data_IF_068961224517
#
_entry.id   IF_068961224517
#
_cell.length_a   1.000
_cell.length_b   1.000
_cell.length_c   1.000
_cell.angle_alpha   90.00
_cell.angle_beta   90.00
_cell.angle_gamma   90.00
#
_symmetry.space_group_name_H-M   'P 1'
#
loop_
_entity.id
_entity.type
_entity.pdbx_description
1 polymer ?
#
# COMPACT_ATOMS: atom_id res chain seq x y z
N UNK A 1 34.78 -16.49 54.20
CA UNK A 1 36.02 -16.54 52.79
C UNK A 1 35.27 -17.88 51.87
N UNK A 2 34.70 -16.89 50.98
CA UNK A 2 34.75 -17.30 49.57
C UNK A 2 34.53 -16.65 48.21
N UNK A 3 35.41 -15.97 47.62
CA UNK A 3 35.14 -14.62 46.92
C UNK A 3 34.50 -15.20 45.45
N UNK A 4 33.67 -14.39 44.67
CA UNK A 4 33.15 -14.58 43.49
C UNK A 4 33.63 -13.74 42.66
N UNK A 5 34.38 -14.27 41.57
CA UNK A 5 35.12 -13.95 40.48
C UNK A 5 33.86 -13.06 39.69
N UNK A 6 33.92 -11.70 39.28
CA UNK A 6 32.93 -11.65 38.22
C UNK A 6 34.31 -11.24 37.20
N UNK A 7 34.40 -12.09 36.02
CA UNK A 7 34.80 -11.94 35.01
C UNK A 7 33.72 -11.19 34.26
N UNK A 8 34.06 -10.33 33.44
CA UNK A 8 33.50 -8.97 32.44
C UNK A 8 33.91 -9.53 30.91
N UNK A 9 32.38 -10.32 30.62
CA UNK A 9 32.94 -10.74 29.28
C UNK A 9 32.58 -9.55 28.39
N UNK A 10 33.54 -9.24 27.45
CA UNK A 10 33.42 -8.82 25.96
C UNK A 10 32.65 -7.60 25.67
N UNK A 11 33.29 -6.60 25.78
CA UNK A 11 32.78 -5.09 25.15
C UNK A 11 33.16 -5.31 23.58
N UNK A 12 33.95 -5.55 23.55
CA UNK A 12 35.15 -5.52 22.03
C UNK A 12 34.45 -6.43 21.10
N UNK A 13 32.77 -7.11 20.98
CA UNK A 13 32.74 -7.48 19.66
C UNK A 13 30.86 -6.97 19.12
N UNK A 14 30.99 -5.73 19.95
CA UNK A 14 29.60 -4.99 19.39
C UNK A 14 30.49 -3.81 18.40
N UNK A 15 31.42 -3.16 18.96
CA UNK A 15 31.89 -1.97 18.66
C UNK A 15 32.68 -2.44 17.23
N UNK A 16 33.29 -3.69 16.77
CA UNK A 16 33.81 -4.31 15.60
C UNK A 16 32.41 -4.61 14.55
N UNK A 17 31.92 -4.83 15.05
CA UNK A 17 30.15 -5.04 14.34
C UNK A 17 29.84 -3.71 13.33
N UNK A 18 29.26 -2.49 14.13
CA UNK A 18 29.00 -1.53 13.99
C UNK A 18 30.14 -0.86 13.07
N UNK A 19 31.47 -1.00 13.28
CA UNK A 19 32.56 -0.07 12.20
C UNK A 19 32.67 -1.13 11.28
N UNK A 20 31.73 -2.39 10.94
CA UNK A 20 31.82 -3.04 9.89
C UNK A 20 30.85 -2.55 8.88
N UNK A 21 29.28 -2.46 9.67
CA UNK A 21 28.44 -2.06 8.78
C UNK A 21 28.90 -0.63 8.37
N UNK A 22 28.72 0.36 9.23
CA UNK A 22 29.52 1.72 8.86
C UNK A 22 30.74 2.00 7.78
N UNK A 23 31.40 0.98 7.38
CA UNK A 23 32.83 0.99 6.63
C UNK A 23 32.13 0.69 5.34
N UNK A 24 30.90 -1.01 5.21
CA UNK A 24 30.26 -0.91 4.25
C UNK A 24 29.33 0.09 3.41
N UNK A 25 29.23 0.95 4.33
CA UNK A 25 27.79 2.10 3.32
C UNK A 25 28.98 3.09 2.37
N UNK A 26 29.81 2.86 2.42
CA UNK A 26 30.90 4.05 1.95
C UNK A 26 31.01 3.26 0.53
N UNK A 27 30.81 2.20 -0.14
CA UNK A 27 31.06 2.08 -1.67
C UNK A 27 30.02 0.84 -2.62
N UNK A 28 29.18 2.05 -2.50
CA UNK A 28 27.87 1.40 -3.26
C UNK A 28 27.86 2.23 -4.81
N UNK A 29 27.67 1.59 -5.91
CA UNK A 29 27.61 1.95 -7.23
C UNK A 29 26.22 2.42 -6.98
N UNK A 30 25.26 3.24 -7.11
CA UNK A 30 23.65 2.97 -7.51
C UNK A 30 23.35 2.42 -8.63
N UNK A 31 22.50 1.35 -8.57
CA UNK A 31 22.30 0.46 -9.61
C UNK A 31 20.17 1.22 -9.53
N UNK A 32 20.13 1.24 -10.43
CA UNK A 32 18.63 1.90 -10.91
C UNK A 32 18.00 0.86 -10.30
N UNK A 33 16.89 0.47 -9.47
CA UNK A 33 15.48 0.22 -9.09
C UNK A 33 15.22 -0.43 -8.02
N UNK A 34 16.47 -0.42 -6.90
CA UNK A 34 15.70 -0.87 -5.55
C UNK A 34 16.58 0.43 -4.64
N UNK A 35 15.76 0.85 -3.38
CA UNK A 35 16.06 1.83 -3.08
C UNK A 35 17.06 0.79 -1.84
N UNK A 36 17.80 1.01 -1.48
CA UNK A 36 19.05 0.29 -0.51
C UNK A 36 20.61 0.25 -1.52
N UNK A 37 21.65 -0.46 0.10
CA UNK A 37 22.58 -0.75 -0.55
C UNK A 37 22.66 -2.13 -1.12
N UNK A 38 23.56 -2.70 -1.79
CA UNK A 38 23.55 -4.02 -2.73
C UNK A 38 24.68 -4.30 -2.55
N UNK A 39 24.67 -5.57 -1.61
CA UNK A 39 26.17 -6.26 -1.16
C UNK A 39 26.11 -7.22 -2.16
N UNK A 40 27.16 -7.31 -2.90
CA UNK A 40 27.84 -8.59 -4.17
C UNK A 40 28.36 -9.80 -3.34
N UNK A 41 27.95 -10.68 -3.15
CA UNK A 41 28.54 -11.86 -2.95
C UNK A 41 29.49 -12.96 -3.76
N UNK A 42 28.90 -13.09 -5.01
CA UNK A 42 29.54 -13.27 -6.36
C UNK A 42 28.33 -12.76 -7.52
N UNK A 43 28.69 -13.61 -8.89
CA UNK A 43 27.89 -13.42 -9.72
C UNK A 43 27.08 -13.36 -9.81
N UNK A 44 26.11 -13.76 -9.41
CA UNK A 44 25.09 -14.81 -9.50
C UNK A 44 24.54 -13.98 -7.94
N UNK A 45 24.39 -13.75 -6.86
CA UNK A 45 24.51 -13.60 -5.30
C UNK A 45 24.61 -12.82 -5.07
N UNK A 46 23.40 -11.74 -4.26
CA UNK A 46 23.64 -10.58 -3.88
C UNK A 46 22.91 -10.02 -2.74
N UNK A 47 22.81 -9.48 -2.05
CA UNK A 47 21.32 -9.16 -1.09
C UNK A 47 21.70 -7.56 -0.51
N UNK A 48 20.66 -7.00 -0.89
CA UNK A 48 20.23 -5.54 -0.63
C UNK A 48 19.62 -5.23 0.48
N UNK A 49 19.82 -3.98 0.88
CA UNK A 49 19.01 -3.67 2.45
C UNK A 49 18.93 -2.10 2.12
N UNK A 50 17.49 -2.04 2.74
CA UNK A 50 16.70 -0.20 2.45
C UNK A 50 15.86 -0.21 3.63
N UNK A 51 15.45 0.84 3.62
CA UNK A 51 14.47 1.80 4.77
C UNK A 51 13.37 2.83 4.38
N UNK A 52 12.51 2.80 4.86
CA UNK A 52 11.67 3.73 4.31
C UNK A 52 11.14 4.40 5.72
N UNK A 53 10.77 5.65 6.03
CA UNK A 53 10.41 6.48 7.03
C UNK A 53 8.91 7.52 6.39
N UNK A 54 8.25 7.59 6.69
CA UNK A 54 7.36 8.45 6.29
C UNK A 54 6.58 9.00 8.20
N UNK A 55 6.50 10.01 7.86
CA UNK A 55 6.03 11.64 9.15
C UNK A 55 5.28 12.32 8.47
N UNK A 56 4.37 12.71 9.72
CA UNK A 56 3.78 14.16 9.58
C UNK A 56 2.97 14.52 10.48
N UNK A 57 2.79 16.30 10.20
CA UNK A 57 2.29 16.84 11.10
C UNK A 57 0.42 16.71 10.43
N UNK A 58 -0.53 16.28 11.09
CA UNK A 58 -1.64 16.47 11.24
C UNK A 58 -2.22 17.35 11.80
N UNK A 59 -3.18 18.58 11.47
CA UNK A 59 -4.12 18.93 12.12
C UNK A 59 -5.26 18.97 11.26
N UNK A 60 -6.68 18.44 12.36
CA UNK A 60 -8.17 17.96 11.87
C UNK A 60 -9.53 18.11 12.38
N UNK A 61 -9.72 19.00 11.61
CA UNK A 61 -11.60 19.33 12.89
C UNK A 61 -12.01 17.82 13.19
N UNK A 62 -12.75 18.26 14.69
CA UNK A 62 -13.76 17.19 15.35
C UNK A 62 -12.57 16.38 15.93
N UNK A 63 -11.41 15.76 15.42
CA UNK A 63 -10.76 14.66 16.06
C UNK A 63 -10.56 14.49 17.38
N UNK A 64 -10.19 15.64 18.22
CA UNK A 64 -10.57 16.00 19.73
C UNK A 64 -11.14 16.03 20.66
N UNK A 65 -10.93 16.10 21.50
CA UNK A 65 -11.58 16.56 22.93
C UNK A 65 -12.90 15.70 23.42
N UNK A 66 -13.85 15.94 23.97
CA UNK A 66 -15.16 15.32 23.84
C UNK A 66 -15.98 14.63 22.77
N UNK A 67 -16.83 14.16 22.92
CA UNK A 67 -17.71 13.45 22.13
C UNK A 67 -18.56 15.22 21.95
N UNK A 68 -18.44 15.68 20.79
CA UNK A 68 -19.59 16.65 20.33
C UNK A 68 -18.80 18.39 20.60
N UNK A 69 -17.52 17.83 20.85
CA UNK A 69 -16.33 19.26 20.93
C UNK A 69 -15.93 19.53 19.71
N UNK A 70 -16.46 20.82 18.98
CA UNK A 70 -15.62 20.68 17.89
C UNK A 70 -14.66 21.51 18.23
N UNK A 71 -13.50 20.55 17.59
CA UNK A 71 -11.99 21.49 17.97
C UNK A 71 -11.30 20.40 17.09
N UNK A 72 -9.66 21.24 16.73
CA UNK A 72 -8.96 20.85 16.18
C UNK A 72 -7.86 20.19 17.09
N UNK A 73 -7.73 18.85 16.21
CA UNK A 73 -6.12 17.72 16.83
C UNK A 73 -5.12 18.70 16.27
N UNK A 74 -4.16 17.95 16.81
CA UNK A 74 -2.76 18.36 16.35
C UNK A 74 -1.73 17.38 16.50
N UNK A 75 -1.75 16.75 15.92
CA UNK A 75 -0.87 15.39 15.80
C UNK A 75 0.57 15.49 15.03
N UNK A 76 1.43 15.33 15.74
CA UNK A 76 2.66 14.02 14.92
C UNK A 76 2.61 12.86 15.07
N UNK A 77 2.77 12.27 13.88
CA UNK A 77 2.78 10.97 13.24
C UNK A 77 4.28 10.41 13.07
N UNK A 78 4.03 9.42 13.50
CA UNK A 78 5.02 8.19 12.32
C UNK A 78 3.98 7.26 11.91
N UNK A 79 4.03 7.60 10.41
CA UNK A 79 3.33 7.13 9.60
C UNK A 79 3.46 5.29 9.41
N UNK A 80 4.06 5.47 9.05
CA UNK A 80 5.23 4.22 8.31
C UNK A 80 6.81 4.30 8.91
N UNK A 81 7.36 3.16 9.25
CA UNK A 81 8.74 2.81 9.41
C UNK A 81 8.96 1.49 8.27
N UNK A 82 9.90 1.70 7.47
CA UNK A 82 9.72 0.41 6.79
C UNK A 82 11.30 -0.60 6.83
N UNK A 83 11.54 -1.34 7.16
CA UNK A 83 12.96 -2.23 6.29
C UNK A 83 12.84 -3.03 5.25
N UNK A 84 13.68 -2.91 4.08
CA UNK A 84 13.94 -3.76 3.01
C UNK A 84 14.87 -4.75 3.03
N UNK A 85 14.69 -6.00 2.87
CA UNK A 85 15.68 -6.96 2.40
C UNK A 85 15.29 -7.84 1.07
N UNK A 86 16.09 -7.78 0.64
CA UNK A 86 16.19 -8.49 -0.70
C UNK A 86 16.85 -9.18 -1.37
N UNK A 87 17.69 -10.54 -1.94
CA UNK A 87 18.19 -10.97 -1.99
C UNK A 87 18.47 -11.89 -3.14
N UNK A 88 18.62 -12.37 -3.97
CA UNK A 88 19.59 -13.39 -4.97
C UNK A 88 20.33 -14.38 -4.60
N UNK A 89 19.75 -15.43 -5.12
CA UNK A 89 20.40 -17.46 -4.24
C UNK A 89 20.79 -17.83 -5.77
N UNK A 90 20.06 -17.26 -6.48
CA UNK A 90 20.38 -17.96 -8.21
C UNK A 90 19.98 -16.90 -9.19
N UNK A 91 20.23 -17.08 -10.36
CA UNK A 91 19.89 -15.96 -11.79
C UNK A 91 18.23 -15.78 -11.30
N UNK A 92 17.54 -17.04 -11.13
CA UNK A 92 16.28 -17.57 -11.07
C UNK A 92 15.31 -17.44 -9.73
N UNK A 93 16.14 -17.49 -8.66
CA UNK A 93 15.38 -17.84 -7.50
C UNK A 93 16.15 -16.67 -6.62
N UNK A 94 14.77 -15.47 -5.92
CA UNK A 94 15.12 -14.54 -5.27
C UNK A 94 14.35 -14.53 -3.79
N UNK A 95 14.53 -13.48 -3.24
CA UNK A 95 13.62 -13.41 -1.63
C UNK A 95 13.97 -11.76 -1.92
N UNK A 96 12.32 -11.76 -0.58
CA UNK A 96 12.11 -10.58 -0.42
C UNK A 96 11.05 -10.48 0.94
N UNK A 97 12.08 -9.84 1.90
CA UNK A 97 11.49 -9.50 2.99
C UNK A 97 11.43 -8.08 3.69
N UNK A 98 10.38 -7.61 3.98
CA UNK A 98 9.57 -6.08 4.06
C UNK A 98 9.51 -6.40 5.45
N UNK A 99 9.09 -5.40 6.19
CA UNK A 99 8.92 -5.15 7.29
C UNK A 99 8.00 -3.66 7.21
N UNK A 100 7.06 -3.49 8.09
CA UNK A 100 6.17 -2.15 8.39
C UNK A 100 5.83 -2.15 10.03
N UNK A 101 6.21 -0.46 10.28
CA UNK A 101 5.24 -0.27 11.71
C UNK A 101 4.09 1.02 11.14
N UNK A 102 3.24 0.63 11.61
CA UNK A 102 2.43 1.20 10.83
C UNK A 102 1.65 2.51 12.40
N UNK A 103 1.46 3.38 12.53
CA UNK A 103 1.26 4.26 14.10
C UNK A 103 2.44 3.87 14.76
N UNK A 104 3.62 3.83 14.90
CA UNK A 104 4.57 3.46 15.50
C UNK A 104 4.88 4.33 16.87
N UNK A 105 3.98 5.71 16.71
CA UNK A 105 3.57 6.73 17.91
C UNK A 105 2.98 6.21 19.10
N UNK A 106 1.82 5.24 18.98
CA UNK A 106 1.47 4.80 19.65
C UNK A 106 1.36 3.27 20.37
N UNK A 107 2.55 2.77 20.30
CA UNK A 107 3.28 1.77 20.34
C UNK A 107 2.62 0.43 19.60
N UNK A 108 2.83 1.13 18.36
CA UNK A 108 2.65 0.14 17.37
C UNK A 108 3.51 -0.68 17.02
N UNK A 109 3.14 -2.31 16.39
CA UNK A 109 4.30 -3.29 16.27
C UNK A 109 5.08 -3.30 14.96
N UNK A 110 6.43 -3.83 15.24
CA UNK A 110 7.10 -3.86 13.59
C UNK A 110 6.44 -5.47 12.92
N UNK A 111 5.70 -5.63 11.93
CA UNK A 111 5.33 -6.32 11.35
C UNK A 111 5.58 -6.82 10.06
N UNK A 112 5.82 -8.21 9.64
CA UNK A 112 5.83 -8.79 8.62
C UNK A 112 5.22 -8.41 7.44
N UNK A 113 5.60 -7.42 6.68
CA UNK A 113 4.97 -6.70 5.19
C UNK A 113 5.17 -7.72 4.27
N UNK A 114 6.19 -8.19 3.79
CA UNK A 114 5.99 -9.28 2.93
C UNK A 114 6.88 -10.54 3.08
N UNK A 115 6.64 -11.52 2.75
CA UNK A 115 7.88 -12.47 2.73
C UNK A 115 7.59 -13.17 1.58
N UNK A 116 8.56 -13.08 0.24
CA UNK A 116 8.47 -13.24 -0.50
C UNK A 116 9.90 -14.48 -1.18
N UNK A 117 9.58 -15.66 -1.50
CA UNK A 117 10.29 -17.03 -2.54
C UNK A 117 9.79 -16.11 -3.85
N UNK A 118 10.79 -15.80 -5.24
CA UNK A 118 10.77 -15.62 -6.09
C UNK A 118 11.32 -16.99 -7.34
N UNK A 119 10.46 -17.09 -8.26
CA UNK A 119 11.00 -17.97 -9.08
C UNK A 119 10.76 -17.13 -10.51
N UNK A 120 11.53 -16.24 -10.74
CA UNK A 120 11.64 -15.15 -11.58
C UNK A 120 12.06 -15.84 -13.09
N UNK A 121 11.68 -16.55 -13.89
CA UNK A 121 12.08 -17.56 -14.89
C UNK A 121 12.64 -16.65 -16.44
N UNK A 122 11.80 -16.24 -16.34
CA UNK A 122 11.46 -14.98 -17.86
C UNK A 122 10.40 -13.79 -17.71
N UNK A 123 10.22 -12.78 -18.71
CA UNK A 123 9.91 -11.92 -18.47
C UNK A 123 8.08 -12.21 -18.69
N UNK A 124 7.74 -13.90 -19.38
CA UNK A 124 6.17 -13.97 -19.33
C UNK A 124 5.94 -15.35 -18.31
N UNK A 125 6.37 -15.22 -17.44
CA UNK A 125 6.34 -16.93 -16.46
C UNK A 125 6.92 -16.45 -15.65
N UNK A 126 6.38 -16.09 -14.75
CA UNK A 126 7.61 -15.94 -12.88
C UNK A 126 5.93 -16.34 -11.87
N UNK A 127 6.51 -17.10 -10.89
CA UNK A 127 6.04 -17.45 -9.73
C UNK A 127 6.54 -16.72 -8.27
N UNK A 128 5.61 -16.32 -7.63
CA UNK A 128 6.36 -15.57 -5.93
C UNK A 128 4.97 -16.75 -5.35
N UNK A 129 5.40 -16.67 -3.88
CA UNK A 129 5.23 -17.94 -3.17
C UNK A 129 5.22 -17.15 -1.73
N UNK A 130 4.68 -16.90 -0.96
CA UNK A 130 4.89 -16.10 0.43
C UNK A 130 3.48 -15.32 0.79
N UNK A 131 4.28 -13.84 1.57
CA UNK A 131 3.22 -13.32 1.80
C UNK A 131 3.47 -12.04 0.85
N UNK A 132 2.56 -11.46 0.51
CA UNK A 132 2.67 -10.76 -0.82
C UNK A 132 1.23 -9.71 -1.38
N UNK A 133 1.03 -8.30 -2.13
CA UNK A 133 0.16 -7.83 -2.32
C UNK A 133 -0.79 -9.13 -3.44
N UNK A 134 -1.88 -8.96 -2.52
CA UNK A 134 -2.81 -9.77 -3.42
C UNK A 134 -3.95 -9.28 -4.49
N UNK A 135 -3.13 -9.60 -6.01
CA UNK A 135 -3.54 -8.96 -7.23
C UNK A 135 -4.79 -7.71 -6.89
N UNK A 136 -4.43 -6.32 -7.45
CA UNK A 136 -5.81 -5.35 -6.84
C UNK A 136 -5.44 -4.05 -8.31
N UNK A 137 -7.09 -3.30 -7.47
CA UNK A 137 -6.08 -1.72 -8.43
C UNK A 137 -5.13 -1.19 -7.84
N UNK A 138 -4.71 -0.38 -8.73
CA UNK A 138 -3.16 0.31 -8.60
C UNK A 138 -2.93 1.28 -7.21
N UNK A 139 -3.83 1.83 -6.42
CA UNK A 139 -3.52 2.51 -5.43
C UNK A 139 -3.21 1.35 -4.45
N UNK A 140 -3.71 0.08 -4.45
CA UNK A 140 -3.37 -1.19 -3.60
C UNK A 140 -2.14 -1.57 -3.75
N UNK A 141 -1.89 -1.80 -5.11
CA UNK A 141 -0.31 -1.85 -5.88
C UNK A 141 0.78 -1.35 -5.46
N UNK A 142 0.42 0.11 -5.21
CA UNK A 142 1.24 0.93 -4.56
C UNK A 142 2.11 0.99 -3.47
N UNK A 143 0.80 0.76 -2.88
CA UNK A 143 1.44 1.31 -1.10
C UNK A 143 1.64 2.93 -0.98
N UNK A 144 1.76 3.23 0.31
CA UNK A 144 2.12 4.12 0.59
C UNK A 144 2.95 5.29 0.45
N UNK A 145 4.02 4.16 0.42
CA UNK A 145 5.62 4.83 -0.87
C UNK A 145 5.55 5.25 -2.46
N UNK A 146 5.05 4.53 -2.78
CA UNK A 146 5.09 4.56 -3.90
C UNK A 146 3.58 5.47 -4.92
N UNK A 147 3.04 5.91 -3.96
CA UNK A 147 1.59 6.68 -4.23
C UNK A 147 2.30 7.91 -4.58
N UNK A 148 1.52 8.91 -5.15
CA UNK A 148 1.74 9.92 -5.60
C UNK A 148 1.31 10.80 -4.71
N UNK A 149 0.02 10.56 -4.00
CA UNK A 149 -0.32 11.80 -3.07
C UNK A 149 -0.38 11.07 -1.44
N UNK A 150 0.10 11.79 -0.93
CA UNK A 150 0.93 11.06 0.47
C UNK A 150 -0.84 10.44 1.31
N UNK A 151 -1.65 11.17 2.00
CA UNK A 151 -2.93 10.57 2.02
C UNK A 151 -3.38 9.72 1.59
N UNK A 152 -3.05 8.95 0.86
CA UNK A 152 -3.72 7.99 -0.10
C UNK A 152 -4.68 6.94 0.58
N UNK A 153 -4.17 6.46 1.51
CA UNK A 153 -4.58 5.78 2.68
C UNK A 153 -5.33 5.87 4.16
N UNK A 154 -4.74 7.26 4.18
CA UNK A 154 -5.66 8.11 5.40
C UNK A 154 -7.25 8.57 5.21
N UNK A 155 -7.68 8.80 4.57
CA UNK A 155 -8.95 9.51 3.63
C UNK A 155 -10.09 8.67 4.44
N UNK A 156 -10.08 7.15 5.13
CA UNK A 156 -11.04 6.74 5.81
C UNK A 156 -12.21 5.63 4.71
N UNK A 157 -11.79 5.55 3.46
CA UNK A 157 -12.50 4.81 2.40
C UNK A 157 -12.44 3.88 2.94
N UNK A 158 -13.72 2.89 2.92
CA UNK A 158 -14.27 1.37 3.74
C UNK A 158 -13.32 0.58 2.91
N UNK A 159 -13.20 0.94 1.02
CA UNK A 159 -13.00 -0.07 0.16
C UNK A 159 -10.88 0.08 0.40
N UNK A 160 -10.70 0.31 0.88
CA UNK A 160 -8.93 0.65 1.43
C UNK A 160 -8.84 -0.76 2.61
N UNK A 161 -8.17 -1.67 2.40
CA UNK A 161 -7.61 -2.42 3.13
C UNK A 161 -6.39 -2.00 3.87
N UNK A 162 -5.99 -2.11 5.28
CA UNK A 162 -4.48 -1.85 5.32
C UNK A 162 -3.05 -2.66 4.87
N UNK A 163 -2.04 -1.98 4.93
CA UNK A 163 -1.05 -2.29 3.61
C UNK A 163 -0.93 -3.77 4.52
N UNK A 164 -1.13 -4.68 5.48
CA UNK A 164 -0.54 -5.99 6.09
C UNK A 164 -1.95 -6.15 6.34
N UNK A 165 -3.24 -6.24 6.13
CA UNK A 165 -4.46 -6.34 6.46
C UNK A 165 -4.87 -7.15 7.40
N UNK A 166 -4.23 -6.87 8.53
CA UNK A 166 -4.86 -7.45 9.98
C UNK A 166 -6.08 -6.85 11.00
N UNK A 167 -7.22 -6.78 9.87
CA UNK A 167 -8.58 -6.39 10.86
C UNK A 167 -8.94 -7.65 11.76
N UNK A 168 -8.94 -7.77 12.44
CA UNK A 168 -9.16 -9.16 13.37
C UNK A 168 -10.18 -8.80 14.07
N UNK A 169 -11.71 -9.21 13.80
CA UNK A 169 -12.78 -9.00 14.45
C UNK A 169 -12.78 -9.66 15.64
N UNK A 170 -14.00 -9.02 16.93
CA UNK A 170 -14.14 -9.38 18.07
C UNK A 170 -14.24 -10.56 18.11
N UNK A 171 -14.74 -12.20 17.90
CA UNK A 171 -14.24 -12.61 17.78
C UNK A 171 -13.01 -13.70 17.32
N UNK A 172 -12.15 -12.83 17.14
CA UNK A 172 -11.04 -13.21 16.59
C UNK A 172 -10.73 -13.98 15.07
N UNK A 173 -11.59 -13.94 14.39
CA UNK A 173 -11.28 -14.03 13.10
C UNK A 173 -10.89 -12.71 11.99
N UNK A 174 -10.08 -13.53 10.90
CA UNK A 174 -9.99 -12.08 10.06
C UNK A 174 -10.68 -11.71 9.39
N UNK A 175 -11.09 -9.95 8.98
CA UNK A 175 -12.10 -9.46 8.41
C UNK A 175 -12.24 -9.58 6.78
N UNK A 176 -10.92 -10.44 6.47
CA UNK A 176 -10.60 -10.39 4.73
C UNK A 176 -9.23 -10.19 4.41
N UNK A 177 -8.77 -10.34 3.40
CA UNK A 177 -7.46 -10.55 3.04
C UNK A 177 -7.13 -9.29 1.96
N UNK A 178 -7.54 -8.34 2.43
CA UNK A 178 -6.87 -7.08 1.14
C UNK A 178 -6.03 -7.12 1.48
N UNK A 179 -5.30 -6.13 0.54
CA UNK A 179 -3.84 -5.39 0.77
C UNK A 179 -2.69 -7.16 0.76
N UNK A 180 -2.32 -6.90 2.01
CA UNK A 180 -0.97 -8.72 1.29
C UNK A 180 -1.73 -9.60 2.01
N UNK A 181 -1.58 -10.91 2.10
CA UNK A 181 -1.92 -11.99 2.56
C UNK A 181 -1.39 -13.26 1.97
N UNK A 182 -1.18 -14.72 2.84
CA UNK A 182 -0.13 -15.94 2.25
C UNK A 182 -1.00 -16.35 1.22
N UNK A 183 0.18 -16.80 0.07
CA UNK A 183 -0.40 -17.10 -1.01
C UNK A 183 0.64 -17.55 -2.14
N UNK A 184 0.08 -17.78 -3.15
CA UNK A 184 1.32 -17.69 -4.75
C UNK A 184 0.66 -16.87 -5.84
N UNK A 185 1.51 -16.27 -6.87
CA UNK A 185 1.16 -15.63 -7.46
C UNK A 185 1.88 -15.74 -8.98
N UNK A 186 1.39 -16.46 -9.77
CA UNK A 186 1.90 -16.53 -11.60
C UNK A 186 1.41 -14.86 -12.07
N UNK A 187 2.77 -14.54 -12.46
CA UNK A 187 2.81 -13.78 -13.27
C UNK A 187 4.35 -13.36 -14.33
N UNK A 188 3.43 -12.15 -14.87
CA UNK A 188 4.20 -12.01 -16.38
C UNK A 188 3.58 -11.17 -17.23
N UNK A 189 4.89 -10.79 -18.37
CA UNK A 189 4.05 -9.60 -19.33
C UNK A 189 4.49 -10.25 -20.69
N UNK A 190 3.61 -10.23 -21.61
CA UNK A 190 3.55 -10.70 -23.26
C UNK A 190 3.42 -9.24 -24.01
N UNK A 191 4.02 -9.70 -25.42
CA UNK A 191 4.47 -8.09 -26.60
C UNK A 191 4.77 -6.96 -25.65
N UNK A 192 6.47 -7.61 -25.75
CA UNK A 192 7.60 -6.89 -25.02
C UNK A 192 7.05 -6.16 -23.65
N UNK A 193 5.87 -6.37 -22.51
CA UNK A 193 5.67 -5.88 -22.00
C UNK A 193 4.59 -4.91 -22.04
N UNK A 194 4.34 -5.14 -23.00
CA UNK A 194 2.43 -4.45 -23.27
C UNK A 194 1.27 -4.79 -22.16
N UNK A 195 0.96 -5.86 -22.48
CA UNK A 195 0.26 -6.62 -21.54
C UNK A 195 0.68 -7.44 -20.52
N UNK A 196 0.53 -6.83 -19.49
CA UNK A 196 0.86 -7.69 -17.85
C UNK A 196 -0.21 -8.36 -17.53
N UNK A 197 -0.19 -9.35 -16.85
CA UNK A 197 -0.92 -10.47 -16.00
C UNK A 197 -0.46 -10.62 -14.75
N UNK A 198 -1.15 -11.10 -13.49
CA UNK A 198 -1.08 -11.68 -12.46
C UNK A 198 -2.44 -12.58 -12.13
N UNK A 199 -2.17 -13.32 -11.25
CA UNK A 199 -3.27 -14.73 -11.28
C UNK A 199 -2.82 -14.73 -9.90
N UNK A 200 -3.36 -14.69 -8.40
CA UNK A 200 -3.32 -15.38 -7.44
C UNK A 200 -4.01 -16.07 -6.65
N UNK A 201 -3.66 -16.90 -6.08
CA UNK A 201 -4.37 -17.96 -5.00
C UNK A 201 -3.86 -17.55 -3.82
N UNK A 202 -5.03 -17.01 -2.54
CA UNK A 202 -4.97 -16.47 -1.21
C UNK A 202 -5.20 -17.38 -0.34
N UNK A 203 -5.06 -17.30 0.71
CA UNK A 203 -5.87 -17.67 1.82
C UNK A 203 -7.56 -16.60 2.54
N UNK A 204 -7.67 -15.79 2.36
CA UNK A 204 -8.66 -14.76 2.09
C UNK A 204 -9.39 -15.35 3.66
N UNK A 205 -9.97 -15.08 3.64
CA UNK A 205 -11.14 -15.16 4.86
C UNK A 205 -11.08 -16.28 5.64
N UNK A 206 -10.60 -16.30 6.45
CA UNK A 206 -10.45 -18.03 7.60
C UNK A 206 -11.51 -17.74 8.75
N UNK A 207 -11.97 -18.72 8.87
CA UNK A 207 -13.50 -19.07 10.48
C UNK A 207 -14.36 -18.45 9.77
N UNK A 208 -15.04 -18.11 10.80
CA UNK A 208 -16.49 -17.54 10.41
C UNK A 208 -17.27 -18.28 9.53
N UNK A 209 -17.46 -17.39 7.97
CA UNK A 209 -18.47 -18.21 7.49
C UNK A 209 -17.64 -19.12 6.40
N UNK A 210 -16.23 -18.67 6.26
CA UNK A 210 -15.39 -19.95 5.40
C UNK A 210 -15.18 -21.27 6.27
N UNK A 211 -16.31 -21.85 6.79
CA UNK A 211 -16.11 -23.18 7.48
C UNK A 211 -14.96 -24.03 6.54
N UNK A 212 -15.51 -24.02 4.98
CA UNK A 212 -15.30 -25.17 4.01
C UNK A 212 -13.83 -24.98 3.54
N UNK A 213 -13.09 -23.69 4.16
CA UNK A 213 -11.51 -23.65 4.00
C UNK A 213 -11.40 -23.03 2.35
N UNK A 214 -12.28 -22.74 1.96
CA UNK A 214 -12.35 -21.69 1.15
C UNK A 214 -11.26 -20.42 0.40
N UNK A 215 -10.63 -20.66 -0.96
CA UNK A 215 -9.18 -19.82 -1.02
C UNK A 215 -9.79 -18.66 -1.81
N UNK A 216 -8.79 -17.22 -1.25
CA UNK A 216 -9.50 -16.45 -2.45
C UNK A 216 -8.43 -16.41 -3.64
N UNK A 217 -9.20 -16.35 -4.73
CA UNK A 217 -8.98 -16.01 -6.19
C UNK A 217 -8.76 -14.42 -6.64
N UNK A 218 -7.45 -14.09 -6.57
CA UNK A 218 -7.14 -12.27 -7.25
C UNK A 218 -6.73 -12.66 -8.99
N UNK A 219 -6.91 -11.78 -9.46
CA UNK A 219 -6.23 -11.78 -11.28
C UNK A 219 -6.50 -10.23 -10.99
N UNK A 220 -5.10 -9.59 -11.60
CA UNK A 220 -5.42 -8.40 -12.50
C UNK A 220 -4.58 -8.36 -14.10
N UNK A 221 -5.39 -7.88 -14.72
CA UNK A 221 -4.84 -7.52 -16.38
C UNK A 221 -4.73 -6.34 -16.50
N UNK A 222 -3.12 -5.90 -17.17
CA UNK A 222 -2.97 -4.38 -17.47
C UNK A 222 -2.96 -4.26 -19.28
N UNK A 223 -2.83 -3.04 -19.84
CA UNK A 223 -2.48 -2.75 -20.77
C UNK A 223 -2.14 -1.62 -21.04
N UNK A 224 -0.53 -1.40 -21.27
CA UNK A 224 0.43 -0.10 -21.75
C UNK A 224 -0.18 -0.04 -22.73
N UNK A 225 -0.69 0.87 -23.47
CA UNK A 225 -0.79 1.95 -24.70
C UNK A 225 0.30 1.98 -25.18
N UNK A 226 1.09 3.17 -24.36
CA UNK A 226 1.96 3.83 -24.47
C UNK A 226 3.49 2.90 -24.02
N UNK A 227 4.21 3.76 -23.55
CA UNK A 227 4.97 3.33 -22.92
C UNK A 227 5.08 2.38 -21.80
N UNK A 228 5.79 1.67 -21.53
CA UNK A 228 5.71 -0.08 -20.45
C UNK A 228 6.23 0.50 -19.01
N UNK A 229 5.11 0.92 -18.42
CA UNK A 229 5.45 0.76 -17.17
C UNK A 229 6.64 -0.35 -16.44
N UNK A 230 8.28 0.31 -15.58
CA UNK A 230 9.05 -0.56 -15.04
C UNK A 230 8.72 -0.60 -13.11
N UNK A 231 8.13 -1.86 -13.19
CA UNK A 231 7.77 -1.68 -11.86
C UNK A 231 8.52 -3.07 -11.52
N UNK A 232 8.72 -3.59 -10.08
CA UNK A 232 8.95 -4.33 -9.43
C UNK A 232 7.78 -5.51 -9.85
N UNK A 233 7.89 -7.04 -10.52
CA UNK A 233 6.93 -7.75 -10.48
C UNK A 233 5.74 -6.88 -11.05
N UNK A 234 4.54 -7.25 -10.27
CA UNK A 234 3.44 -7.10 -11.18
C UNK A 234 2.95 -5.78 -9.83
N UNK A 235 3.91 -5.48 -8.89
CA UNK A 235 2.87 -4.47 -8.33
C UNK A 235 3.15 -2.88 -9.03
N UNK A 236 3.03 -1.77 -8.95
CA UNK A 236 2.44 -0.36 -9.81
C UNK A 236 3.41 0.88 -8.89
N UNK A 237 3.16 2.01 -9.28
CA UNK A 237 3.23 2.75 -8.71
C UNK A 237 2.32 4.03 -9.29
N UNK A 238 2.06 5.00 -8.49
CA UNK A 238 0.85 6.41 -9.01
C UNK A 238 1.48 7.40 -9.64
N UNK A 239 2.98 7.41 -9.98
CA UNK A 239 3.70 8.59 -10.84
C UNK A 239 5.10 7.93 -11.16
N UNK A 240 5.54 8.11 -12.28
CA UNK A 240 7.03 7.83 -12.85
C UNK A 240 7.79 9.28 -12.90
N UNK A 241 7.29 10.57 -12.32
CA UNK A 241 7.35 11.60 -12.41
C UNK A 241 8.30 11.82 -13.78
N UNK A 242 8.02 11.48 -14.99
CA UNK A 242 7.84 11.78 -16.32
C UNK A 242 9.72 10.66 -16.34
N UNK A 243 9.92 9.83 -15.57
CA UNK A 243 11.12 9.38 -15.98
C UNK A 243 10.96 7.82 -16.50
N UNK A 244 9.52 7.61 -17.03
CA UNK A 244 9.31 6.11 -17.17
C UNK A 244 9.12 6.82 -18.96
N UNK A 245 8.91 8.09 -19.57
CA UNK A 245 8.24 8.75 -20.71
C UNK A 245 6.82 9.21 -20.39
N UNK A 246 6.19 8.54 -21.65
CA UNK A 246 4.52 9.00 -21.89
C UNK A 246 4.04 7.62 -21.55
N UNK A 247 3.22 7.50 -20.67
CA UNK A 247 2.33 5.91 -20.02
C UNK A 247 1.09 6.29 -19.99
N UNK A 248 0.11 5.59 -20.67
CA UNK A 248 -1.09 5.52 -20.75
C UNK A 248 -1.22 3.74 -20.31
N UNK A 249 -1.53 3.58 -19.11
CA UNK A 249 -2.07 1.63 -18.35
C UNK A 249 -3.33 1.65 -18.13
N UNK A 250 -4.22 1.06 -18.75
CA UNK A 250 -5.60 0.59 -18.07
C UNK A 250 -5.16 -0.70 -17.58
N UNK A 251 -5.98 -0.86 -16.34
CA UNK A 251 -5.87 -2.19 -15.67
C UNK A 251 -7.50 -2.45 -15.30
N UNK A 252 -7.40 -3.87 -15.32
CA UNK A 252 -9.11 -4.61 -14.71
C UNK A 252 -8.56 -5.36 -13.34
N UNK A 253 -9.29 -5.72 -12.51
CA UNK A 253 -8.67 -6.56 -11.64
C UNK A 253 -10.30 -7.35 -10.82
N UNK A 254 -9.91 -8.53 -10.27
CA UNK A 254 -11.10 -9.12 -10.22
C UNK A 254 -10.60 -10.37 -8.61
N UNK A 255 -11.52 -9.95 -7.46
CA UNK A 255 -10.98 -11.02 -6.28
C UNK A 255 -12.59 -11.69 -6.49
N UNK A 256 -12.59 -13.15 -6.06
CA UNK A 256 -13.33 -13.91 -5.61
C UNK A 256 -13.31 -14.89 -4.20
N UNK A 257 -13.86 -15.04 -3.52
CA UNK A 257 -13.81 -16.32 -2.51
C UNK A 257 -15.24 -16.65 -1.97
N UNK A 258 -15.36 -18.10 -2.19
CA UNK A 258 -16.83 -18.64 -1.89
C UNK A 258 -16.92 -18.48 -0.26
N UNK A 259 -17.85 -18.02 0.34
CA UNK A 259 -18.06 -17.90 1.60
C UNK A 259 -16.83 -16.82 2.37
N UNK A 260 -16.19 -16.18 1.58
CA UNK A 260 -15.98 -14.78 1.75
C UNK A 260 -16.67 -13.58 2.97
N UNK A 261 -17.47 -13.66 3.39
CA UNK A 261 -18.19 -13.39 3.68
C UNK A 261 -19.25 -13.40 5.05
N UNK A 262 -19.77 -13.00 6.01
CA UNK A 262 -20.79 -13.74 6.91
C UNK A 262 -20.33 -14.31 7.86
N UNK A 263 -20.98 -15.17 8.39
CA UNK A 263 -21.28 -15.66 9.35
C UNK A 263 -21.43 -17.28 9.17
N UNK A 264 -20.80 -18.34 9.69
CA UNK A 264 -21.30 -19.74 9.18
C UNK A 264 -22.32 -20.32 9.64
N UNK A 265 -23.07 -19.66 10.10
CA UNK A 265 -24.57 -19.54 10.12
C UNK A 265 -25.43 -19.15 8.74
N UNK A 266 -24.63 -18.14 8.18
CA UNK A 266 -25.27 -17.41 6.75
C UNK A 266 -23.73 -16.76 5.86
N UNK A 267 -22.92 -17.53 5.82
CA UNK A 267 -22.13 -17.52 4.66
C UNK A 267 -22.35 -16.70 3.16
N UNK A 268 -21.59 -15.55 2.53
CA UNK A 268 -21.77 -14.75 1.46
C UNK A 268 -20.77 -15.08 0.58
N UNK A 269 -20.63 -14.91 -0.92
CA UNK A 269 -19.42 -15.21 -1.59
C UNK A 269 -18.99 -13.59 -1.75
N UNK A 270 -18.01 -13.49 -1.26
CA UNK A 270 -17.43 -11.90 -1.80
C UNK A 270 -16.91 -11.93 -3.35
N UNK A 271 -17.08 -10.53 -3.70
CA UNK A 271 -16.39 -10.42 -5.19
C UNK A 271 -16.02 -8.75 -5.35
N UNK A 272 -14.75 -8.87 -5.48
CA UNK A 272 -14.58 -7.34 -5.86
C UNK A 272 -14.05 -7.59 -7.52
N UNK A 273 -14.32 -6.26 -7.85
CA UNK A 273 -13.87 -5.67 -9.59
C UNK A 273 -13.38 -4.28 -9.45
N UNK A 274 -12.32 -4.36 -9.97
CA UNK A 274 -12.18 -2.85 -10.19
C UNK A 274 -11.34 -2.41 -11.51
N UNK A 275 -10.94 -1.22 -12.13
CA UNK A 275 -10.77 -0.65 -13.02
C UNK A 275 -10.09 0.35 -12.76
N UNK A 276 -8.55 0.12 -13.26
CA UNK A 276 -7.75 1.55 -13.08
C UNK A 276 -6.90 2.13 -14.13
N UNK A 277 -6.60 3.50 -14.00
CA UNK A 277 -6.00 3.95 -15.22
C UNK A 277 -4.84 5.13 -14.60
N UNK A 278 -3.99 4.64 -15.11
CA UNK A 278 -2.20 6.04 -15.39
C UNK A 278 -2.37 6.70 -16.61
N UNK A 279 -2.51 7.76 -16.83
CA UNK A 279 -1.62 8.38 -17.46
C UNK A 279 -0.81 9.29 -17.08
N UNK A 280 0.30 9.00 -17.58
CA UNK A 280 1.28 10.38 -17.66
C UNK A 280 1.74 10.30 -18.69
N UNK A 281 2.02 11.85 -18.96
CA UNK A 281 2.62 12.87 -20.07
C UNK A 281 3.70 13.77 -20.00
N UNK A 282 4.91 13.46 -20.95
CA UNK A 282 5.84 14.56 -20.75
C UNK A 282 5.23 15.67 -21.87
N UNK A 283 5.44 16.90 -21.17
CA UNK A 283 5.16 17.82 -22.07
C UNK A 283 6.59 18.44 -22.62
N UNK A 284 6.02 19.47 -23.71
CA UNK A 284 7.45 19.73 -24.44
C UNK A 284 8.34 20.55 -23.60
N UNK A 285 7.98 21.39 -22.75
CA UNK A 285 8.47 22.23 -21.51
C UNK A 285 9.19 21.38 -20.46
N UNK A 286 8.79 20.04 -20.29
CA UNK A 286 9.79 19.20 -19.21
C UNK A 286 8.63 18.97 -18.30
N UNK A 287 7.80 19.59 -18.25
CA UNK A 287 6.79 19.23 -17.62
C UNK A 287 5.90 18.41 -17.25
N UNK A 288 5.26 17.62 -16.56
CA UNK A 288 4.79 16.09 -16.42
C UNK A 288 2.77 16.35 -15.99
N UNK A 289 2.34 15.98 -16.20
CA UNK A 289 1.13 15.55 -15.76
C UNK A 289 0.91 14.25 -15.67
N UNK A 290 -0.06 13.91 -14.50
CA UNK A 290 -0.32 12.69 -13.79
C UNK A 290 -1.65 12.65 -13.85
N UNK A 291 -2.41 11.48 -14.11
CA UNK A 291 -3.51 11.64 -13.75
C UNK A 291 -3.85 9.81 -13.72
N UNK A 292 -4.38 10.06 -12.55
CA UNK A 292 -5.04 8.61 -12.10
C UNK A 292 -6.89 8.58 -11.51
N UNK A 293 -6.81 7.30 -12.27
CA UNK A 293 -8.51 7.50 -12.03
C UNK A 293 -8.38 5.82 -11.64
N UNK A 294 -9.57 5.49 -10.60
CA UNK A 294 -9.63 4.37 -9.82
C UNK A 294 -11.63 4.70 -9.73
N UNK A 295 -12.02 2.94 -10.04
CA UNK A 295 -13.24 2.92 -9.67
C UNK A 295 -13.31 1.09 -9.44
N UNK A 296 -14.13 0.71 -7.61
CA UNK A 296 -14.00 -0.56 -7.23
C UNK A 296 -15.73 -0.77 -7.27
N UNK A 297 -15.80 -1.65 -7.05
CA UNK A 297 -17.15 -2.62 -6.75
C UNK A 297 -16.97 -3.87 -6.23
N UNK A 298 -17.36 -4.06 -4.60
CA UNK A 298 -17.47 -4.49 -4.21
C UNK A 298 -18.33 -5.51 -3.66
N UNK A 299 -19.03 -6.65 -3.89
CA UNK A 299 -20.42 -7.35 -3.89
C UNK A 299 -20.54 -8.34 -2.76
N UNK A 300 -21.80 -8.71 -2.43
CA UNK A 300 -21.43 -9.82 -1.33
C UNK A 300 -22.56 -10.70 -1.61
N UNK A 301 -22.46 -11.82 -2.25
CA UNK A 301 -23.88 -12.50 -2.83
C UNK A 301 -24.03 -13.96 -1.98
N UNK A 302 -25.32 -14.59 -1.99
CA UNK A 302 -25.48 -15.91 -1.21
C UNK A 302 -26.65 -15.81 -0.15
N UNK A 303 -26.51 -16.27 0.62
CA UNK A 303 -27.34 -16.31 1.88
C UNK A 303 -27.39 -15.47 3.00
N UNK A 304 -26.62 -14.34 3.14
CA UNK A 304 -25.67 -13.62 4.17
C UNK A 304 -27.08 -12.67 4.20
N UNK A 305 -27.42 -12.98 5.29
CA UNK A 305 -28.86 -12.04 5.83
C UNK A 305 -28.53 -10.25 6.09
N UNK A 306 -29.10 -9.58 6.03
CA UNK A 306 -29.38 -8.18 6.36
C UNK A 306 -29.06 -8.46 7.83
N UNK A 307 -29.44 -9.39 8.68
CA UNK A 307 -29.06 -9.27 10.33
C UNK A 307 -28.01 -9.42 10.34
N UNK A 308 -27.21 -10.44 9.63
CA UNK A 308 -25.60 -11.06 9.84
C UNK A 308 -25.01 -9.72 9.35
N UNK A 309 -25.30 -8.69 8.49
CA UNK A 309 -24.37 -7.79 8.02
C UNK A 309 -24.51 -6.84 8.99
N UNK A 310 -25.07 -6.18 10.00
CA UNK A 310 -25.96 -5.39 10.50
C UNK A 310 -25.13 -5.22 12.03
N UNK A 311 -25.43 -6.92 12.09
CA UNK A 311 -24.29 -7.06 13.45
C UNK A 311 -22.63 -7.09 13.13
N UNK A 312 -22.43 -6.70 12.11
CA UNK A 312 -20.64 -6.20 11.47
C UNK A 312 -19.98 -7.55 11.40
N UNK A 313 -21.10 -8.68 10.91
CA UNK A 313 -20.83 -10.09 10.61
C UNK A 313 -20.04 -9.79 8.55
N UNK A 314 -18.69 -9.96 8.66
CA UNK A 314 -18.38 -10.00 6.96
C UNK A 314 -17.94 -8.61 6.46
N UNK A 315 -17.96 -8.84 5.06
CA UNK A 315 -17.40 -7.49 4.42
C UNK A 315 -18.63 -6.53 4.24
N UNK A 316 -19.54 -6.39 5.21
CA UNK A 316 -20.68 -5.58 4.99
C UNK A 316 -20.72 -4.22 4.86
N UNK A 317 -19.91 -4.12 5.33
CA UNK A 317 -19.42 -2.33 5.02
C UNK A 317 -18.29 -2.09 3.96
N UNK A 318 -17.89 -3.18 3.42
CA UNK A 318 -17.37 -3.34 1.92
C UNK A 318 -18.16 -3.00 0.75
N UNK A 319 -19.14 -3.36 0.81
CA UNK A 319 -20.04 -3.44 -0.16
C UNK A 319 -20.70 -2.01 -0.92
N UNK A 320 -20.26 -1.84 -2.20
CA UNK A 320 -21.25 -0.90 -2.95
C UNK A 320 -20.04 -0.05 -3.73
N UNK A 321 -19.52 0.51 -4.07
CA UNK A 321 -19.03 1.59 -5.27
C UNK A 321 -17.99 2.33 -4.73
N UNK A 322 -16.54 2.23 -4.85
CA UNK A 322 -15.68 3.56 -4.52
C UNK A 322 -15.22 3.63 -6.34
N UNK A 323 -14.58 5.27 -5.90
CA UNK A 323 -13.91 6.05 -7.10
C UNK A 323 -12.69 7.24 -6.52
N UNK A 324 -11.81 7.25 -7.08
CA UNK A 324 -10.56 8.08 -6.57
C UNK A 324 -9.97 8.38 -8.01
N UNK A 325 -10.16 9.59 -8.06
CA UNK A 325 -9.46 10.76 -8.89
C UNK A 325 -8.47 11.79 -8.84
N UNK A 326 -7.64 11.39 -9.48
CA UNK A 326 -6.66 12.40 -9.02
C UNK A 326 -5.42 12.74 -10.14
N UNK A 327 -5.48 14.26 -10.13
CA UNK A 327 -4.64 15.02 -11.28
C UNK A 327 -3.22 15.65 -10.46
N UNK A 328 -2.72 15.87 -11.14
CA UNK A 328 -1.19 16.71 -10.50
C UNK A 328 -0.23 17.18 -12.06
N UNK A 329 0.28 18.02 -11.32
CA UNK A 329 1.71 18.90 -12.75
C UNK A 329 2.73 18.99 -11.84
N UNK A 330 3.75 18.10 -12.25
CA UNK A 330 5.72 18.59 -11.95
C UNK A 330 6.06 19.26 -12.59
N UNK A 331 5.90 20.43 -11.87
CA UNK A 331 6.71 21.49 -12.67
C UNK A 331 8.46 20.99 -13.31
N UNK A 332 8.66 21.75 -14.11
CA UNK A 332 10.56 21.12 -15.10
C UNK A 332 11.30 22.13 -13.92
N UNK A 333 11.09 23.17 -13.40
CA UNK A 333 11.93 24.07 -12.85
C UNK A 333 12.04 23.33 -11.17
N UNK A 334 13.43 23.29 -11.16
CA UNK A 334 13.78 22.89 -9.51
C UNK A 334 14.16 24.13 -8.64
N UNK A 335 13.36 24.16 -7.88
CA UNK A 335 13.47 25.27 -6.68
C UNK A 335 14.49 24.61 -5.44
N UNK A 336 15.71 25.43 -5.55
CA UNK A 336 17.07 24.29 -4.77
C UNK A 336 17.02 23.26 -5.03
N UNK A 337 16.85 21.98 -4.05
CA UNK A 337 17.11 20.55 -4.71
C UNK A 337 15.83 20.19 -4.93
N UNK A 338 14.58 20.24 -5.35
CA UNK A 338 13.38 19.72 -5.60
C UNK A 338 12.59 20.56 -6.50
N UNK A 339 11.85 19.71 -6.96
CA UNK A 339 10.65 20.26 -7.86
C UNK A 339 9.20 20.62 -7.36
N UNK A 340 8.36 21.63 -7.82
CA UNK A 340 7.07 21.28 -7.44
C UNK A 340 6.05 20.42 -7.84
N UNK A 341 4.86 20.24 -7.13
CA UNK A 341 3.57 19.42 -7.61
C UNK A 341 2.81 19.19 -7.57
N UNK A 342 1.78 20.42 -7.92
CA UNK A 342 0.81 20.52 -7.21
C UNK A 342 -0.80 19.35 -7.52
N UNK A 343 -0.84 19.26 -7.24
CA UNK A 343 -2.10 18.38 -7.09
C UNK A 343 -3.92 18.54 -6.62
N UNK A 344 -4.48 17.43 -7.40
CA UNK A 344 -5.76 17.73 -6.85
C UNK A 344 -6.27 15.72 -6.75
N UNK A 345 -7.85 15.64 -5.76
CA UNK A 345 -7.52 14.77 -5.46
C UNK A 345 -9.26 14.39 -5.25
N UNK A 346 -10.04 13.90 -5.65
CA UNK A 346 -11.48 13.19 -5.41
C UNK A 346 -11.87 11.63 -5.07
N UNK A 347 -12.27 11.69 -3.99
CA UNK A 347 -13.17 10.18 -3.66
C UNK A 347 -14.32 10.13 -3.43
N UNK A 348 -14.98 9.04 -3.96
CA UNK A 348 -16.27 9.07 -3.58
C UNK A 348 -16.43 7.43 -3.31
N UNK A 349 -17.21 6.98 -2.01
CA UNK A 349 -17.46 6.22 -1.61
C UNK A 349 -19.36 5.68 -1.42
N UNK A 350 -19.31 5.17 -2.29
CA UNK A 350 -21.03 4.48 -1.93
C UNK A 350 -21.33 3.46 -1.82
N UNK A 351 -21.58 2.94 0.00
CA UNK A 351 -21.58 1.91 0.09
C UNK A 351 -23.37 1.73 0.55
N UNK A 352 -23.34 0.21 0.06
CA UNK A 352 -24.82 -0.41 -0.33
C UNK A 352 -25.87 0.20 0.58
N UNK A 353 -25.38 0.16 2.28
CA UNK A 353 -26.19 0.31 3.42
C UNK A 353 -25.99 1.61 4.65
N UNK A 354 -25.18 2.45 3.52
CA UNK A 354 -24.77 3.70 4.50
C UNK A 354 -24.41 5.03 3.75
N UNK A 355 -24.88 6.32 4.35
CA UNK A 355 -24.46 7.35 3.03
C UNK A 355 -23.46 7.26 2.03
N UNK A 356 -23.33 7.86 1.28
CA UNK A 356 -21.94 8.07 -0.02
C UNK A 356 -21.13 9.38 1.07
N UNK A 357 -20.06 9.06 0.83
CA UNK A 357 -18.79 9.67 1.27
C UNK A 357 -18.50 10.33 0.11
N UNK A 358 -17.74 11.69 0.63
CA UNK A 358 -16.81 12.15 -0.17
C UNK A 358 -15.36 12.89 0.22
N UNK A 359 -14.06 13.01 -0.49
CA UNK A 359 -13.11 13.31 0.08
C UNK A 359 -12.40 14.36 -1.13
N UNK A 360 -12.55 15.34 -0.47
CA UNK A 360 -11.67 16.84 -1.83
C UNK A 360 -10.39 16.14 -1.00
N UNK A 361 -9.13 16.57 -1.69
CA UNK A 361 -8.04 17.14 -1.33
C UNK A 361 -7.34 17.77 -2.31
N UNK A 362 -6.49 18.97 -2.01
CA UNK A 362 -5.51 19.75 -2.91
C UNK A 362 -4.37 20.18 -2.33
N UNK A 363 -3.24 20.08 -2.79
CA UNK A 363 -1.98 20.30 -2.37
C UNK A 363 -0.58 20.16 -2.60
N UNK A 364 0.65 20.03 -2.57
CA UNK A 364 1.69 20.49 -3.14
C UNK A 364 3.09 19.41 -2.50
N UNK A 365 3.17 18.85 -4.07
CA UNK A 365 4.18 17.72 -3.37
C UNK A 365 5.50 18.71 -3.50
N UNK A 366 6.18 18.73 -2.46
CA UNK A 366 7.90 19.00 -3.36
C UNK A 366 8.99 17.99 -3.55
N UNK A 367 9.16 17.16 -4.34
CA UNK A 367 10.11 16.10 -4.87
C UNK A 367 11.36 16.47 -5.52
N UNK A 368 12.24 15.99 -4.47
CA UNK A 368 13.48 15.83 -4.07
C UNK A 368 14.21 14.81 -5.37
N UNK A 369 13.83 13.36 -5.08
CA UNK A 369 14.24 12.47 -5.71
C UNK A 369 13.20 11.43 -5.37
N UNK A 370 11.66 11.70 -6.56
CA UNK A 370 10.83 10.89 -6.90
C UNK A 370 9.68 10.44 -5.58
N UNK A 371 9.68 9.25 -5.52
CA UNK A 371 9.20 8.34 -4.18
C UNK A 371 10.57 8.28 -3.23
N UNK A 372 11.86 8.93 -3.21
CA UNK A 372 12.80 8.22 -2.21
C UNK A 372 13.03 9.46 -1.32
N UNK A 373 12.46 10.86 -2.09
CA UNK A 373 12.47 11.75 -1.00
C UNK A 373 11.55 13.27 -1.63
N UNK A 374 10.63 13.04 -0.70
CA UNK A 374 9.73 14.17 -1.24
C UNK A 374 9.08 14.94 0.34
N UNK A 375 8.09 15.93 -0.05
CA UNK A 375 7.31 16.83 1.25
C UNK A 375 6.21 16.90 0.37
N UNK A 376 5.24 16.74 1.22
CA UNK A 376 4.07 16.99 0.90
C UNK A 376 2.87 18.05 1.79
N UNK A 377 2.62 19.00 1.46
CA UNK A 377 1.28 19.97 1.49
C UNK A 377 -0.10 19.62 1.47
N UNK A 378 -0.92 19.17 1.90
CA UNK A 378 -2.29 19.17 1.26
C UNK A 378 -3.34 19.48 2.66
N UNK A 379 -4.37 19.54 1.87
CA UNK A 379 -5.59 19.96 2.51
C UNK A 379 -6.92 18.91 2.17
N UNK A 380 -7.45 18.47 3.08
CA UNK A 380 -8.22 17.95 2.61
C UNK A 380 -10.21 18.19 3.58
N UNK A 381 -10.85 18.04 2.60
CA UNK A 381 -12.23 18.45 3.17
C UNK A 381 -13.51 17.13 2.91
N UNK A 382 -13.83 16.88 3.55
CA UNK A 382 -14.49 15.55 3.70
C UNK A 382 -15.32 14.77 4.56
N UNK A 383 -15.56 13.45 4.64
CA UNK A 383 -16.21 12.37 5.55
C UNK A 383 -14.72 11.87 5.99
N UNK A 384 -13.53 12.50 6.55
CA UNK A 384 -12.57 11.78 7.71
C UNK A 384 -12.60 11.61 8.76
N UNK A 385 -13.79 11.55 9.44
CA UNK A 385 -13.85 10.94 10.88
C UNK A 385 -14.18 9.71 10.84
N UNK A 386 -15.21 9.10 9.97
CA UNK A 386 -15.50 7.99 9.53
C UNK A 386 -14.48 6.45 8.66
N UNK A 387 -14.03 5.72 8.93
CA UNK A 387 -12.63 5.22 8.79
C UNK A 387 -13.27 3.33 8.72
N UNK A 388 -12.89 2.83 7.41
CA UNK A 388 -13.07 1.57 8.17
C UNK A 388 -14.13 0.84 8.61
N UNK A 389 -14.22 -0.11 9.26
CA UNK A 389 -14.82 -0.46 10.41
C UNK A 389 -15.68 -0.30 10.98
N UNK A 390 -15.42 1.38 11.10
CA UNK A 390 -16.30 2.50 12.13
C UNK A 390 -17.67 3.05 11.24
N UNK A 391 -17.40 2.40 9.96
CA UNK A 391 -18.80 2.72 9.42
C UNK A 391 -20.28 1.69 9.58
N UNK A 392 -20.75 2.75 10.69
CA UNK A 392 -22.28 2.12 10.70
C UNK A 392 -23.13 2.80 9.98
N UNK A 393 -24.27 1.84 9.21
CA UNK A 393 -25.46 2.27 8.49
C UNK A 393 -26.18 3.93 8.87
N UNK A 394 -26.08 3.87 9.87
CA UNK A 394 -26.58 5.43 10.62
C UNK A 394 -25.49 6.20 10.70
N UNK A 395 -24.19 6.27 10.65
CA UNK A 395 -23.33 7.51 10.82
C UNK A 395 -23.16 8.05 9.53
N UNK A 396 -24.07 9.43 9.91
CA UNK A 396 -23.56 10.30 8.88
C UNK A 396 -21.99 11.13 8.85
N UNK A 397 -21.69 10.79 7.58
CA UNK A 397 -20.21 11.57 7.88
C UNK A 397 -20.56 13.09 8.03
N UNK A 398 -19.80 13.56 8.70
CA UNK A 398 -19.67 15.64 9.15
C UNK A 398 -18.71 15.61 8.59
N UNK A 399 -18.67 16.58 7.75
CA UNK A 399 -17.76 16.45 6.47
C UNK A 399 -16.81 17.80 7.33
N UNK A 400 -15.55 17.64 7.82
CA UNK A 400 -14.49 18.05 8.46
C UNK A 400 -13.36 18.74 7.48
N UNK A 401 -12.22 19.04 8.11
CA UNK A 401 -10.97 19.90 7.55
C UNK A 401 -10.07 19.46 8.36
N UNK A 402 -9.19 18.87 7.31
CA UNK A 402 -7.71 18.21 7.90
C UNK A 402 -6.77 18.64 6.70
N UNK A 403 -5.40 19.39 7.61
CA UNK A 403 -4.30 19.78 6.70
C UNK A 403 -3.15 18.98 7.23
N UNK A 404 -2.09 18.76 6.56
CA UNK A 404 -1.35 17.45 6.89
C UNK A 404 0.29 18.30 5.73
N UNK A 405 1.05 17.84 6.80
CA UNK A 405 2.58 18.15 6.30
C UNK A 405 3.10 16.60 6.85
N UNK A 406 3.47 16.37 5.01
CA UNK A 406 4.21 15.08 5.17
C UNK A 406 5.38 15.06 4.61
N UNK A 407 6.16 14.32 5.29
CA UNK A 407 7.44 13.86 4.51
C UNK A 407 7.96 12.23 4.94
N UNK A 408 8.43 12.40 3.59
CA UNK A 408 8.63 10.96 3.01
C UNK A 408 10.52 10.42 2.53
N UNK A 409 11.18 9.63 3.13
CA UNK A 409 12.60 9.45 2.88
C UNK A 409 12.33 7.60 2.53
N UNK A 410 13.23 7.38 1.81
CA UNK A 410 13.36 5.74 1.53
C UNK A 410 14.90 5.54 0.47
N UNK A 411 15.77 5.16 0.82
CA UNK A 411 16.93 4.43 0.88
C UNK A 411 17.01 3.02 0.37
#
# INVERSE_FOLDING_TARGET
MNGYNNQAIGGRNVRSLCTAILAALAVGQASDAYAGATFKIDDTKWVSVGAGLRTSFRSQEEAAGNPGAKKWNNDFNLDNIRLYLNGQIHKYLKVEFNTDCQTCSNGGEVRVLDAIGKFEIDPMYNLWVGRMLVPAERREMNGPFYSAIYNIFSSGTPFEPADYNLTIKSDGTSAGSFGRDDGATVWGAFFDGRFQYAVGFFRGLRGGANVDDNILYSQRFAYNFWEVEKNPGYYTSGTYYGKGGDILTVAVSNQYQEDGAGTAADPGTFRGTSVDVLMEKVLPNSGVVTVNGEYKNYGISGGYSQASRDAGGGFSMFEGNAYDFSGMYLFPQKIWIGQAQPFVRYVNVEPTRSANRDVYEAGVNYVMDGHNAKVSLSWQYGDLLTKGLNYSSDAPGDKVNSMNLGFQWQI
#
